data_IF_034048257016
#
_entry.id   IF_034048257016
#
_cell.length_a   1.000
_cell.length_b   1.000
_cell.length_c   1.000
_cell.angle_alpha   90.00
_cell.angle_beta   90.00
_cell.angle_gamma   90.00
#
_symmetry.space_group_name_H-M   'P 1'
#
loop_
_entity.id
_entity.type
_entity.pdbx_description
1 polymer ?
#
# COMPACT_ATOMS: atom_id res chain seq x y z
N UNK A 1 32.19 -19.15 23.56
CA UNK A 1 33.69 -18.65 23.33
C UNK A 1 33.82 -17.98 21.79
N UNK A 2 33.62 -16.76 22.33
CA UNK A 2 32.61 -15.87 21.02
C UNK A 2 33.45 -14.57 21.00
N UNK A 3 34.45 -13.97 22.07
CA UNK A 3 35.30 -12.89 21.95
C UNK A 3 36.43 -13.11 21.73
N UNK A 4 37.18 -13.10 20.98
CA UNK A 4 38.48 -12.75 20.79
C UNK A 4 38.90 -12.95 18.98
N UNK A 5 38.79 -11.76 18.30
CA UNK A 5 39.69 -11.37 16.79
C UNK A 5 40.26 -10.05 17.06
N UNK A 6 41.55 -9.72 16.75
CA UNK A 6 41.91 -9.06 15.76
C UNK A 6 43.65 -9.00 16.26
N UNK A 7 44.63 -9.11 15.22
CA UNK A 7 45.61 -8.84 14.78
C UNK A 7 46.57 -9.40 14.05
N UNK A 8 46.75 -9.66 12.96
CA UNK A 8 47.37 -8.74 12.26
C UNK A 8 48.01 -9.16 10.44
N UNK A 9 47.28 -7.95 9.63
CA UNK A 9 47.86 -7.98 8.26
C UNK A 9 47.73 -8.67 6.97
N UNK A 10 46.60 -10.12 7.71
CA UNK A 10 46.11 -10.86 6.59
C UNK A 10 44.49 -10.78 6.57
N UNK A 11 44.02 -10.00 7.72
CA UNK A 11 42.98 -9.74 7.84
C UNK A 11 41.68 -8.89 7.01
N UNK A 12 41.88 -7.89 6.41
CA UNK A 12 41.27 -7.05 5.20
C UNK A 12 40.26 -8.06 4.24
N UNK A 13 40.55 -9.16 3.74
CA UNK A 13 39.79 -9.41 3.12
C UNK A 13 38.30 -10.52 3.84
N UNK A 14 39.42 -11.32 4.94
CA UNK A 14 38.53 -12.29 5.40
C UNK A 14 37.75 -11.08 6.18
N UNK A 15 37.85 -10.46 6.78
CA UNK A 15 36.81 -9.01 7.42
C UNK A 15 35.76 -9.07 6.32
N UNK A 16 36.53 -8.43 5.49
CA UNK A 16 34.98 -8.58 4.30
C UNK A 16 34.24 -9.52 3.52
N UNK A 17 35.07 -10.65 4.13
CA UNK A 17 33.86 -11.62 3.47
C UNK A 17 32.97 -12.67 4.58
N UNK A 18 33.67 -11.95 4.95
CA UNK A 18 32.77 -12.21 6.92
C UNK A 18 31.92 -11.21 6.55
N UNK A 19 32.02 -9.95 6.31
CA UNK A 19 31.08 -8.73 6.75
C UNK A 19 29.84 -9.08 5.42
N UNK A 20 30.32 -9.82 4.31
CA UNK A 20 29.47 -9.82 3.02
C UNK A 20 28.35 -11.08 3.44
N UNK A 21 29.19 -11.79 3.94
CA UNK A 21 28.18 -13.50 4.38
C UNK A 21 27.13 -12.77 5.55
N UNK A 22 27.63 -12.29 6.15
CA UNK A 22 26.44 -11.52 6.98
C UNK A 22 25.62 -10.25 6.68
N UNK A 23 25.62 -9.87 5.76
CA UNK A 23 24.82 -9.00 5.22
C UNK A 23 24.16 -9.51 3.96
N UNK A 24 24.55 -10.91 3.56
CA UNK A 24 23.58 -11.97 3.16
C UNK A 24 22.42 -12.38 3.53
N UNK A 25 22.89 -12.87 4.92
CA UNK A 25 22.41 -13.15 5.69
C UNK A 25 21.04 -12.31 6.42
N UNK A 26 21.33 -11.17 6.81
CA UNK A 26 20.26 -10.50 6.89
C UNK A 26 19.37 -9.59 5.17
N UNK A 27 20.14 -9.49 4.46
CA UNK A 27 18.89 -9.75 3.08
C UNK A 27 18.29 -10.67 3.46
N UNK A 28 18.73 -12.03 2.84
CA UNK A 28 17.83 -13.02 2.99
C UNK A 28 16.52 -13.45 4.06
N UNK A 29 16.92 -13.45 5.31
CA UNK A 29 16.06 -12.91 6.66
C UNK A 29 15.07 -11.68 6.06
N UNK A 30 15.39 -10.20 6.17
CA UNK A 30 14.58 -9.53 5.46
C UNK A 30 13.47 -10.04 4.15
N UNK A 31 14.03 -10.66 3.51
CA UNK A 31 13.00 -11.38 2.17
C UNK A 31 11.79 -12.36 2.91
N UNK A 32 12.61 -13.30 3.75
CA UNK A 32 11.62 -14.41 4.37
C UNK A 32 10.66 -13.40 5.47
N UNK A 33 11.16 -12.70 6.31
CA UNK A 33 9.90 -11.73 6.68
C UNK A 33 9.37 -11.11 6.13
N UNK A 34 9.99 -10.41 5.17
CA UNK A 34 8.65 -9.80 4.05
C UNK A 34 8.03 -10.67 3.32
N UNK A 35 8.02 -11.64 3.00
CA UNK A 35 6.78 -13.20 2.66
C UNK A 35 6.08 -13.42 3.60
N UNK A 36 6.39 -13.33 5.41
CA UNK A 36 5.52 -13.90 5.99
C UNK A 36 4.95 -12.68 6.49
N UNK A 37 5.45 -11.65 6.37
CA UNK A 37 4.48 -10.27 6.82
C UNK A 37 3.38 -10.11 5.69
N UNK A 38 3.96 -10.11 4.59
CA UNK A 38 2.89 -10.41 3.31
C UNK A 38 1.86 -11.68 3.04
N UNK A 39 2.14 -12.90 4.14
CA UNK A 39 0.90 -13.48 4.25
C UNK A 39 0.03 -13.33 5.34
N UNK A 40 1.06 -12.60 6.71
CA UNK A 40 0.21 -12.11 7.81
C UNK A 40 -0.80 -11.08 7.21
N UNK A 41 -0.67 -10.09 6.70
CA UNK A 41 -1.60 -8.84 6.00
C UNK A 41 -2.10 -9.29 5.00
N UNK A 42 -1.74 -10.17 4.18
CA UNK A 42 -3.13 -10.79 3.06
C UNK A 42 -3.84 -11.50 3.97
N UNK A 43 -4.10 -12.47 5.01
CA UNK A 43 -4.81 -13.03 5.24
C UNK A 43 -5.65 -11.98 6.24
N UNK A 44 -5.22 -11.21 7.04
CA UNK A 44 -5.76 -10.22 7.57
C UNK A 44 -6.96 -9.11 7.15
N UNK A 45 -6.18 -8.62 5.78
CA UNK A 45 -6.74 -7.56 5.24
C UNK A 45 -7.76 -8.30 4.61
N UNK A 46 -8.03 -9.59 3.87
CA UNK A 46 -8.86 -10.62 3.13
C UNK A 46 -10.03 -11.34 3.64
N UNK A 47 -9.52 -11.44 5.56
CA UNK A 47 -10.98 -11.37 6.28
C UNK A 47 -11.46 -10.50 6.48
N UNK A 48 -10.75 -9.37 6.89
CA UNK A 48 -11.31 -7.95 7.42
C UNK A 48 -12.49 -7.40 5.89
N UNK A 49 -12.33 -7.72 4.77
CA UNK A 49 -12.53 -6.99 3.34
C UNK A 49 -13.50 -8.38 2.99
N UNK A 50 -13.82 -9.79 3.22
CA UNK A 50 -14.34 -10.65 3.11
C UNK A 50 -14.12 -11.20 1.63
N UNK A 51 -12.86 -10.75 0.87
CA UNK A 51 -12.32 -11.56 -0.41
C UNK A 51 -11.21 -11.34 -0.32
N UNK A 52 -10.44 -12.24 -1.20
CA UNK A 52 -9.07 -12.04 -1.62
C UNK A 52 -8.65 -10.73 -1.47
N UNK A 53 -7.78 -10.35 -0.79
CA UNK A 53 -6.67 -8.78 -1.06
C UNK A 53 -5.09 -9.02 -0.38
N UNK A 54 -4.53 -9.54 -2.13
CA UNK A 54 -2.65 -9.03 -2.47
C UNK A 54 -2.52 -7.88 -1.36
N UNK A 55 -1.64 -7.99 -0.25
CA UNK A 55 -0.87 -6.70 0.48
C UNK A 55 0.24 -6.38 -0.32
N UNK A 56 0.78 -7.06 -1.16
CA UNK A 56 2.35 -6.67 -1.32
C UNK A 56 2.52 -5.45 -2.04
N UNK A 57 3.25 -4.66 -1.41
CA UNK A 57 3.80 -3.50 -2.27
C UNK A 57 4.19 -3.59 -3.31
N UNK A 58 5.35 -4.58 -3.39
CA UNK A 58 5.44 -5.32 -4.62
C UNK A 58 5.11 -6.23 -5.41
N UNK A 59 5.60 -6.62 -6.98
CA UNK A 59 4.46 -7.35 -7.20
C UNK A 59 4.43 -8.79 -7.01
N UNK A 60 5.43 -9.18 -6.63
CA UNK A 60 5.35 -10.62 -6.02
C UNK A 60 5.40 -10.52 -3.92
N UNK A 61 4.76 -11.85 -3.49
CA UNK A 61 4.12 -11.89 -1.92
C UNK A 61 5.24 -11.26 -1.23
N UNK A 62 5.65 -9.78 -1.17
CA UNK A 62 6.48 -9.67 -0.35
C UNK A 62 5.69 -7.68 0.29
N UNK A 63 5.93 -7.93 1.36
CA UNK A 63 5.49 -6.65 2.90
C UNK A 63 7.09 -6.14 2.78
N UNK A 64 8.34 -5.73 1.91
CA UNK A 64 9.53 -5.07 2.47
C UNK A 64 9.36 -4.61 4.05
N UNK A 65 8.65 -3.49 4.57
CA UNK A 65 8.60 -2.86 5.83
C UNK A 65 8.34 -4.41 7.06
N UNK A 66 8.08 -5.52 6.85
CA UNK A 66 7.87 -6.95 7.77
C UNK A 66 9.50 -7.25 7.78
N UNK A 67 10.13 -7.06 6.71
CA UNK A 67 11.69 -7.59 6.56
C UNK A 67 12.37 -7.10 7.32
N UNK A 68 12.03 -5.21 6.95
CA UNK A 68 12.88 -4.41 7.26
C UNK A 68 13.43 -4.43 8.52
N UNK A 69 11.65 -4.21 9.02
CA UNK A 69 11.56 -4.22 10.55
C UNK A 69 12.19 -4.95 11.52
N UNK A 70 11.66 -6.57 10.99
CA UNK A 70 12.43 -7.79 11.34
C UNK A 70 13.95 -7.74 11.84
N UNK A 71 14.55 -7.89 10.74
CA UNK A 71 16.08 -7.08 10.44
C UNK A 71 16.95 -6.14 11.71
N UNK A 72 15.68 -4.95 11.38
CA UNK A 72 16.36 -4.10 12.13
C UNK A 72 15.97 -4.37 13.98
N UNK A 73 15.16 -5.12 14.32
CA UNK A 73 14.66 -5.60 15.31
C UNK A 73 15.83 -7.04 15.73
N UNK A 74 16.44 -7.90 14.99
CA UNK A 74 17.04 -8.44 14.97
C UNK A 74 18.52 -8.25 15.82
N UNK A 75 19.01 -7.15 14.59
CA UNK A 75 20.29 -6.47 15.01
C UNK A 75 20.64 -5.43 16.11
N UNK A 76 19.43 -5.02 16.47
CA UNK A 76 19.17 -4.27 17.88
C UNK A 76 18.96 -4.61 18.71
N UNK A 77 17.86 -5.53 19.19
CA UNK A 77 17.11 -6.26 20.28
C UNK A 77 18.31 -7.73 20.74
N UNK A 78 18.51 -8.17 19.74
CA UNK A 78 19.61 -9.47 19.84
C UNK A 78 20.67 -8.79 20.78
N UNK A 79 21.30 -7.97 21.31
CA UNK A 79 22.29 -7.84 21.98
C UNK A 79 21.70 -7.51 23.33
N UNK A 80 20.43 -7.35 23.44
CA UNK A 80 19.56 -6.57 25.00
C UNK A 80 19.24 -8.11 25.56
N UNK A 81 19.31 -9.44 25.12
CA UNK A 81 18.80 -10.64 25.56
C UNK A 81 19.06 -10.52 26.75
N UNK A 82 20.53 -10.80 27.46
CA UNK A 82 21.20 -10.72 28.32
C UNK A 82 21.01 -9.74 29.75
N UNK A 83 20.57 -8.56 29.06
CA UNK A 83 19.71 -7.63 30.14
C UNK A 83 19.02 -7.98 31.10
N UNK A 84 19.25 -7.31 32.02
CA UNK A 84 18.24 -7.12 33.17
C UNK A 84 16.74 -6.79 32.55
N UNK A 85 15.71 -7.36 32.91
CA UNK A 85 14.32 -6.45 32.21
C UNK A 85 14.53 -7.08 30.76
N UNK A 86 15.07 -7.64 29.93
CA UNK A 86 15.58 -7.88 28.67
C UNK A 86 13.97 -7.95 27.84
N UNK A 87 13.01 -8.77 28.31
CA UNK A 87 11.19 -8.81 27.25
C UNK A 87 10.85 -7.39 27.44
N UNK A 88 10.76 -6.89 28.61
CA UNK A 88 10.14 -5.79 28.85
C UNK A 88 11.19 -4.76 27.60
N UNK A 89 12.51 -4.08 28.04
CA UNK A 89 13.14 -3.48 27.19
C UNK A 89 13.40 -3.82 25.65
N UNK A 90 13.19 -5.53 25.67
CA UNK A 90 13.06 -5.35 23.69
C UNK A 90 11.44 -5.05 23.36
N UNK A 91 10.34 -5.24 24.17
CA UNK A 91 9.23 -5.07 23.61
C UNK A 91 9.25 -3.19 23.82
N UNK A 92 9.51 -2.34 24.70
CA UNK A 92 9.38 -1.18 24.30
C UNK A 92 10.12 -0.80 23.46
N UNK A 93 11.58 -1.01 23.20
CA UNK A 93 12.24 -0.51 22.26
C UNK A 93 11.68 -1.12 21.01
N UNK A 94 11.23 -2.40 20.37
CA UNK A 94 10.71 -2.92 19.57
C UNK A 94 9.36 -2.30 19.10
N UNK A 95 8.30 -1.59 19.80
CA UNK A 95 7.47 -0.88 19.92
C UNK A 95 7.22 0.29 19.38
N UNK A 96 8.89 1.17 19.81
CA UNK A 96 9.08 2.56 19.67
C UNK A 96 9.64 2.70 18.39
N UNK A 97 10.63 1.51 17.97
CA UNK A 97 11.37 1.52 16.52
C UNK A 97 10.32 1.14 15.26
N UNK A 98 9.28 0.17 15.93
CA UNK A 98 8.55 0.07 14.47
C UNK A 98 7.68 1.07 14.24
N UNK A 99 7.19 1.36 15.32
CA UNK A 99 6.42 2.95 15.25
C UNK A 99 7.00 4.10 14.51
N UNK A 100 8.20 4.32 14.68
CA UNK A 100 9.23 5.16 14.02
C UNK A 100 9.45 4.62 12.24
N UNK A 101 9.64 3.38 11.92
CA UNK A 101 9.64 3.05 10.95
C UNK A 101 8.25 2.69 10.35
N UNK A 102 7.34 2.48 10.40
CA UNK A 102 6.47 2.75 9.73
C UNK A 102 5.75 4.36 9.82
N UNK A 103 5.79 4.94 10.48
CA UNK A 103 5.98 6.74 10.57
C UNK A 103 6.93 7.46 9.51
N UNK A 104 8.14 6.48 9.26
CA UNK A 104 8.48 7.04 8.10
C UNK A 104 8.75 6.81 7.10
N UNK A 105 8.13 5.38 6.62
CA UNK A 105 7.37 4.52 5.71
C UNK A 105 6.20 5.24 5.08
N UNK A 106 5.09 5.87 5.88
CA UNK A 106 4.31 6.27 5.50
C UNK A 106 4.47 7.19 4.97
N UNK A 107 5.90 8.12 5.89
CA UNK A 107 5.83 9.40 5.21
C UNK A 107 6.56 9.94 3.76
N UNK A 108 7.59 8.98 3.75
CA UNK A 108 8.18 8.51 2.68
C UNK A 108 7.12 8.49 1.36
N UNK A 109 6.56 7.34 1.84
CA UNK A 109 5.20 6.99 0.71
C UNK A 109 4.82 8.06 0.32
N UNK A 110 4.16 8.65 1.37
CA UNK A 110 3.00 10.40 1.12
C UNK A 110 4.06 11.08 -0.18
N UNK A 111 5.31 11.34 0.46
CA UNK A 111 6.07 12.26 -0.38
C UNK A 111 6.42 11.66 -1.64
N UNK A 112 6.60 10.41 -2.05
CA UNK A 112 6.70 10.09 -3.28
C UNK A 112 5.76 9.70 -4.26
N UNK A 113 4.50 9.41 -3.83
CA UNK A 113 3.06 9.39 -4.24
C UNK A 113 1.86 9.73 -3.82
N UNK A 114 1.81 10.79 -3.19
CA UNK A 114 0.62 11.53 -2.73
C UNK A 114 -0.35 11.12 -2.14
N UNK A 115 0.20 9.68 -1.61
CA UNK A 115 -1.00 8.70 -0.91
C UNK A 115 -0.41 7.74 0.06
N UNK A 116 -1.41 7.50 0.72
CA UNK A 116 -0.62 6.81 2.50
C UNK A 116 -1.35 5.69 2.12
N UNK A 117 -0.65 4.49 2.29
CA UNK A 117 -1.54 2.96 1.94
C UNK A 117 -2.62 1.88 2.91
N UNK A 118 -2.30 3.11 4.57
CA UNK A 118 -2.76 2.48 5.34
C UNK A 118 -3.15 4.10 6.17
N UNK A 119 -4.18 4.23 6.99
CA UNK A 119 -4.86 5.28 7.49
C UNK A 119 -5.46 4.48 9.05
N UNK A 120 -4.76 4.98 10.14
CA UNK A 120 -5.34 4.65 11.72
C UNK A 120 -6.11 5.87 12.06
N UNK A 121 -6.38 6.94 11.45
CA UNK A 121 -6.99 8.21 12.03
C UNK A 121 -8.00 7.80 12.82
N UNK A 122 -9.07 6.63 12.89
CA UNK A 122 -9.78 5.61 13.81
C UNK A 122 -9.85 5.35 15.01
N UNK A 123 -8.24 4.94 14.87
CA UNK A 123 -7.73 4.49 16.23
C UNK A 123 -8.05 5.31 17.53
N UNK A 124 -8.19 5.10 18.73
CA UNK A 124 -7.33 6.18 19.99
C UNK A 124 -5.66 6.32 19.94
N UNK A 125 -5.07 7.31 20.20
CA UNK A 125 -3.55 7.52 20.10
C UNK A 125 -3.29 7.04 18.78
N UNK A 126 -3.91 8.01 17.94
CA UNK A 126 -2.96 7.62 16.62
C UNK A 126 -2.07 8.80 16.59
N UNK A 127 -0.98 9.22 15.49
CA UNK A 127 -0.13 10.18 15.14
C UNK A 127 -0.25 10.16 13.75
N UNK A 128 -1.45 11.61 13.45
CA UNK A 128 -1.41 12.08 12.11
C UNK A 128 -2.13 10.74 11.31
N UNK A 129 -2.91 9.69 11.78
CA UNK A 129 -3.66 8.80 11.28
C UNK A 129 -2.51 8.04 10.79
N UNK A 130 -1.00 7.78 10.73
CA UNK A 130 0.54 6.86 10.16
C UNK A 130 0.37 5.63 11.24
N UNK A 131 0.49 6.06 12.47
CA UNK A 131 0.59 4.80 13.78
C UNK A 131 -0.23 5.05 14.60
N UNK A 132 -1.15 4.05 15.57
CA UNK A 132 -1.35 4.11 16.77
C UNK A 132 -1.01 3.24 17.82
N UNK A 133 -1.20 3.39 19.59
CA UNK A 133 -0.79 2.79 19.80
C UNK A 133 -1.07 1.08 19.86
N UNK A 134 -2.49 0.83 19.56
CA UNK A 134 -2.29 -0.77 19.64
C UNK A 134 -1.63 -1.43 18.08
N UNK A 135 -0.96 -0.52 17.52
CA UNK A 135 0.08 -1.30 16.09
C UNK A 135 1.20 -1.53 17.40
N UNK A 136 1.61 -0.20 17.87
CA UNK A 136 2.80 -0.33 18.73
C UNK A 136 3.07 -1.28 19.81
N UNK A 137 1.67 -1.59 20.49
CA UNK A 137 1.90 -2.78 21.60
C UNK A 137 2.20 -4.13 20.29
N UNK A 138 1.34 -4.25 19.34
CA UNK A 138 1.66 -5.61 18.68
C UNK A 138 2.61 -5.68 18.33
N UNK A 139 3.12 -4.52 17.46
CA UNK A 139 4.47 -4.77 16.88
C UNK A 139 5.50 -4.56 18.03
N UNK A 140 5.43 -4.47 19.00
CA UNK A 140 6.11 -4.32 20.41
C UNK A 140 6.52 -5.84 21.04
N UNK A 141 5.48 -6.60 20.79
CA UNK A 141 5.63 -8.15 20.80
C UNK A 141 5.96 -8.71 19.85
N UNK A 142 5.92 -8.86 18.53
CA UNK A 142 6.32 -9.18 17.44
C UNK A 142 7.75 -9.01 17.29
N UNK A 143 8.52 -8.04 18.20
CA UNK A 143 9.65 -7.62 18.37
C UNK A 143 10.57 -8.73 19.08
N UNK A 144 9.97 -8.91 20.34
CA UNK A 144 9.97 -9.61 20.93
C UNK A 144 9.99 -11.40 20.60
N UNK A 145 9.09 -11.48 20.05
CA UNK A 145 8.72 -13.19 19.48
C UNK A 145 9.54 -13.33 18.07
N UNK A 146 10.00 -12.49 17.43
CA UNK A 146 11.19 -12.33 16.39
C UNK A 146 12.40 -12.94 17.22
N UNK A 147 13.07 -12.04 17.93
CA UNK A 147 14.02 -11.95 18.32
C UNK A 147 13.98 -13.48 19.07
N UNK A 148 13.02 -14.05 20.14
CA UNK A 148 13.43 -14.87 20.90
C UNK A 148 12.98 -16.05 20.12
N UNK A 149 11.97 -16.38 19.37
CA UNK A 149 10.90 -17.28 19.39
C UNK A 149 11.45 -17.92 17.43
N UNK A 150 11.28 -16.89 16.45
CA UNK A 150 10.85 -17.26 15.40
C UNK A 150 12.71 -17.05 14.81
N UNK A 151 13.65 -15.97 14.81
CA UNK A 151 14.66 -16.21 14.71
C UNK A 151 15.72 -17.24 15.13
N UNK A 152 16.13 -17.68 15.91
CA UNK A 152 16.41 -19.56 16.25
C UNK A 152 16.28 -20.46 15.28
N UNK A 153 14.95 -20.44 15.00
CA UNK A 153 14.40 -21.08 13.75
C UNK A 153 15.24 -20.85 12.26
N UNK A 154 14.90 -19.55 11.94
CA UNK A 154 15.62 -19.03 10.78
C UNK A 154 17.07 -19.13 10.66
N UNK A 155 17.48 -18.80 11.85
CA UNK A 155 18.91 -19.01 11.63
C UNK A 155 19.93 -21.08 11.29
N UNK A 156 18.83 -21.30 12.05
CA UNK A 156 18.81 -23.14 11.72
C UNK A 156 18.43 -23.41 10.26
N UNK A 157 17.51 -22.92 9.96
CA UNK A 157 17.20 -23.89 8.87
C UNK A 157 17.90 -22.72 7.47
N UNK A 158 18.19 -21.57 8.14
CA UNK A 158 19.54 -21.25 7.05
C UNK A 158 20.84 -21.64 7.47
N UNK A 159 21.44 -21.81 8.04
CA UNK A 159 22.68 -22.83 8.38
C UNK A 159 22.48 -24.39 7.46
N UNK A 160 21.95 -24.56 7.13
CA UNK A 160 21.57 -25.82 6.33
C UNK A 160 21.21 -25.86 4.77
N UNK A 161 21.95 -24.90 4.55
CA UNK A 161 21.81 -24.23 2.85
C UNK A 161 23.70 -23.90 2.36
N UNK A 162 23.89 -25.22 1.65
CA UNK A 162 25.07 -24.90 0.89
C UNK A 162 25.21 -23.60 0.31
N UNK A 163 26.65 -23.15 1.09
CA UNK A 163 27.13 -21.55 0.85
C UNK A 163 27.39 -21.49 -0.63
N UNK A 164 27.74 -22.06 -1.29
CA UNK A 164 27.68 -21.70 -2.76
C UNK A 164 25.76 -21.80 -3.50
N UNK A 165 25.18 -22.54 -2.76
CA UNK A 165 23.62 -22.32 -3.33
C UNK A 165 23.37 -21.28 -2.68
N UNK A 166 23.84 -20.58 -1.48
CA UNK A 166 23.38 -19.92 -0.59
C UNK A 166 23.51 -17.83 -1.62
N UNK A 167 24.58 -18.14 -2.13
CA UNK A 167 24.84 -16.71 -2.73
C UNK A 167 24.13 -17.27 -3.82
N UNK A 168 23.99 -17.92 -4.93
CA UNK A 168 23.47 -17.96 -6.14
C UNK A 168 21.62 -17.46 -5.91
N UNK A 169 21.06 -18.12 -4.36
CA UNK A 169 19.76 -17.83 -4.33
C UNK A 169 19.72 -16.29 -3.54
N UNK A 170 20.95 -15.87 -3.04
CA UNK A 170 21.10 -14.63 -2.61
C UNK A 170 20.84 -13.53 -4.14
N UNK A 171 21.82 -13.75 -4.91
CA UNK A 171 21.94 -13.13 -6.01
C UNK A 171 20.61 -12.82 -7.04
N UNK A 172 19.77 -14.32 -7.35
CA UNK A 172 19.02 -14.31 -7.78
C UNK A 172 17.78 -13.32 -7.15
N UNK A 173 17.18 -13.53 -5.64
CA UNK A 173 16.52 -13.08 -5.23
C UNK A 173 16.77 -11.34 -4.77
N UNK A 174 18.05 -10.95 -5.12
CA UNK A 174 18.30 -9.67 -5.25
C UNK A 174 17.83 -9.14 -6.98
N UNK A 175 18.34 -9.72 -7.83
CA UNK A 175 17.56 -9.54 -9.17
C UNK A 175 16.29 -9.48 -9.16
N UNK A 176 15.59 -10.40 -8.98
CA UNK A 176 14.31 -10.55 -9.08
C UNK A 176 13.55 -9.38 -8.46
N UNK A 177 13.68 -9.02 -7.05
CA UNK A 177 13.06 -8.06 -6.40
C UNK A 177 13.74 -6.76 -6.69
N UNK A 178 15.00 -6.29 -7.41
CA UNK A 178 15.07 -5.17 -7.92
C UNK A 178 14.20 -5.13 -8.99
N UNK A 179 14.03 -6.05 -10.10
CA UNK A 179 13.37 -5.65 -11.31
C UNK A 179 11.72 -5.53 -10.66
N UNK A 180 11.73 -6.08 -10.24
CA UNK A 180 9.87 -6.14 -9.27
C UNK A 180 9.76 -4.30 -8.62
N UNK A 181 10.64 -4.45 -7.82
CA UNK A 181 10.87 -2.83 -7.75
C UNK A 181 10.81 -1.86 -8.82
N UNK A 182 11.64 -1.84 -9.18
CA UNK A 182 11.38 -1.02 -10.84
C UNK A 182 9.96 -1.26 -11.65
N UNK A 183 9.13 -1.73 -12.04
CA UNK A 183 8.37 -2.04 -12.23
C UNK A 183 7.43 -1.38 -11.49
N UNK A 184 7.09 -1.83 -10.15
CA UNK A 184 6.61 -0.90 -9.25
C UNK A 184 6.09 0.00 -9.16
N UNK A 185 7.68 0.86 -9.20
CA UNK A 185 7.80 2.35 -9.49
C UNK A 185 7.51 2.98 -10.45
N UNK A 186 7.85 2.32 -11.39
CA UNK A 186 7.33 2.57 -13.22
C UNK A 186 5.98 2.58 -13.03
N UNK A 187 5.31 1.60 -13.09
CA UNK A 187 4.11 1.80 -13.08
C UNK A 187 2.89 2.77 -12.16
N UNK A 188 3.53 2.98 -10.77
CA UNK A 188 3.17 3.78 -10.21
C UNK A 188 3.55 5.61 -10.21
N UNK A 189 4.61 5.45 -11.07
CA UNK A 189 4.95 7.12 -11.87
C UNK A 189 3.52 7.61 -12.54
N UNK A 190 3.68 8.66 -12.53
CA UNK A 190 2.27 9.88 -12.39
C UNK A 190 1.07 9.41 -12.01
N UNK A 191 0.87 8.72 -11.03
CA UNK A 191 -0.25 8.10 -9.90
C UNK A 191 -1.19 9.40 -9.87
N UNK A 192 0.26 10.28 -9.10
CA UNK A 192 -0.64 11.59 -8.56
C UNK A 192 -0.90 12.27 -9.30
N UNK A 193 -0.64 12.65 -10.94
CA UNK A 193 -0.75 13.69 -11.65
C UNK A 193 -2.10 13.02 -12.32
N UNK A 194 -2.63 11.65 -12.27
CA UNK A 194 -3.84 11.42 -12.74
C UNK A 194 -4.88 11.64 -11.38
N UNK A 195 -4.60 11.26 -10.19
CA UNK A 195 -4.98 11.76 -9.78
C UNK A 195 -5.90 13.16 -8.91
N UNK A 196 -4.95 14.23 -9.33
CA UNK A 196 -4.95 15.62 -9.88
C UNK A 196 -6.14 15.47 -10.80
N UNK A 197 -5.89 15.26 -12.01
CA UNK A 197 -6.67 15.16 -13.19
C UNK A 197 -8.01 14.72 -13.16
N UNK A 198 -8.32 13.66 -12.23
CA UNK A 198 -9.17 12.99 -12.21
C UNK A 198 -9.77 13.94 -11.19
N UNK A 199 -9.83 14.39 -9.88
CA UNK A 199 -10.34 15.32 -9.18
C UNK A 199 -10.81 16.54 -9.98
N UNK A 200 -10.05 17.04 -10.63
CA UNK A 200 -10.28 18.80 -11.34
C UNK A 200 -11.26 18.11 -12.60
N UNK A 201 -11.14 16.65 -13.07
CA UNK A 201 -12.11 16.43 -14.32
C UNK A 201 -13.92 16.19 -13.43
N UNK A 202 -14.25 15.58 -12.14
CA UNK A 202 -14.69 15.22 -10.93
C UNK A 202 -15.36 16.60 -10.40
N UNK A 203 -14.66 17.63 -10.35
CA UNK A 203 -15.25 18.94 -10.42
C UNK A 203 -15.68 19.98 -11.28
N UNK A 204 -15.15 19.77 -12.02
CA UNK A 204 -15.48 20.29 -13.29
C UNK A 204 -17.02 19.84 -13.60
N UNK A 205 -17.46 18.70 -14.28
CA UNK A 205 -18.56 18.01 -14.14
C UNK A 205 -19.55 18.07 -13.12
N UNK A 206 -19.04 18.40 -11.91
CA UNK A 206 -19.92 18.97 -10.90
C UNK A 206 -20.44 20.31 -10.80
N UNK A 207 -19.57 21.06 -11.20
CA UNK A 207 -19.74 22.58 -11.72
C UNK A 207 -20.58 22.77 -12.79
N UNK A 208 -20.47 22.04 -14.10
CA UNK A 208 -21.28 22.33 -15.19
C UNK A 208 -22.65 21.87 -15.01
N UNK A 209 -23.01 20.46 -14.39
CA UNK A 209 -24.01 19.96 -13.21
C UNK A 209 -24.82 21.18 -12.89
N UNK A 210 -24.32 21.67 -11.72
CA UNK A 210 -24.88 22.91 -11.11
C UNK A 210 -25.42 23.95 -12.04
N UNK A 211 -24.45 24.47 -12.69
CA UNK A 211 -25.12 25.37 -13.52
C UNK A 211 -26.34 25.07 -14.32
N UNK A 212 -25.94 24.16 -15.26
CA UNK A 212 -27.26 23.54 -16.20
C UNK A 212 -28.68 22.96 -14.88
N UNK A 213 -28.38 22.55 -13.79
CA UNK A 213 -29.61 22.41 -13.00
C UNK A 213 -30.29 23.36 -12.59
N UNK A 214 -29.37 24.68 -12.39
CA UNK A 214 -30.10 26.17 -12.20
C UNK A 214 -30.97 26.47 -13.46
N UNK A 215 -31.08 26.18 -14.20
CA UNK A 215 -31.92 26.19 -15.66
C UNK A 215 -32.93 25.41 -15.37
N UNK A 216 -33.18 24.11 -14.20
CA UNK A 216 -33.94 23.40 -14.35
C UNK A 216 -34.81 23.68 -13.52
N UNK A 217 -34.49 24.42 -12.54
CA UNK A 217 -34.95 24.77 -11.44
C UNK A 217 -35.38 23.45 -9.95
N UNK A 218 -34.74 22.35 -10.26
CA UNK A 218 -34.27 21.19 -9.42
C UNK A 218 -33.44 22.08 -8.34
N UNK A 219 -33.68 21.35 -7.07
CA UNK A 219 -32.62 21.54 -5.59
C UNK A 219 -31.44 21.07 -5.94
N UNK A 220 -30.38 21.83 -6.03
CA UNK A 220 -29.17 21.78 -6.32
C UNK A 220 -28.28 20.44 -5.58
N UNK A 221 -28.79 20.10 -4.30
CA UNK A 221 -28.31 19.25 -3.17
C UNK A 221 -28.91 17.43 -3.88
N UNK A 222 -30.70 17.81 -4.30
CA UNK A 222 -30.93 16.46 -4.52
C UNK A 222 -30.17 16.06 -5.99
N UNK A 223 -30.19 17.10 -6.94
CA UNK A 223 -30.02 16.77 -8.01
C UNK A 223 -27.91 16.21 -7.99
N UNK A 224 -27.15 17.10 -7.48
CA UNK A 224 -25.80 16.51 -7.07
C UNK A 224 -25.90 15.10 -6.23
N UNK A 225 -26.83 14.60 -5.51
CA UNK A 225 -26.97 13.54 -4.84
C UNK A 225 -27.31 12.66 -6.13
N UNK A 226 -28.00 12.58 -6.97
CA UNK A 226 -28.58 11.76 -8.48
C UNK A 226 -27.36 11.72 -9.05
N UNK A 227 -26.23 13.35 -9.12
CA UNK A 227 -25.49 13.24 -9.84
C UNK A 227 -24.61 11.80 -9.90
N UNK A 228 -24.33 12.30 -8.14
CA UNK A 228 -23.05 10.78 -7.64
C UNK A 228 -23.61 10.14 -8.08
N UNK A 229 -24.93 9.54 -7.75
CA UNK A 229 -25.34 8.35 -7.91
C UNK A 229 -25.28 7.88 -9.48
N UNK A 230 -25.60 8.55 -10.56
CA UNK A 230 -25.54 8.64 -12.10
C UNK A 230 -23.67 8.45 -12.21
N UNK A 231 -23.35 8.76 -12.04
CA UNK A 231 -21.85 9.11 -12.04
C UNK A 231 -21.21 7.46 -11.13
N UNK A 232 -21.81 7.13 -10.52
CA UNK A 232 -21.60 6.00 -9.46
C UNK A 232 -22.75 4.61 -10.22
N UNK A 233 -22.93 4.57 -11.01
CA UNK A 233 -23.88 3.77 -11.97
C UNK A 233 -24.93 3.40 -11.38
N UNK A 234 -25.03 4.26 -10.27
CA UNK A 234 -26.82 3.71 -9.21
C UNK A 234 -27.78 4.09 -9.72
N UNK A 235 -27.59 4.99 -11.24
CA UNK A 235 -28.99 5.59 -11.96
C UNK A 235 -30.17 4.23 -12.41
N UNK A 236 -29.95 2.91 -12.00
CA UNK A 236 -30.81 1.66 -12.06
C UNK A 236 -31.86 1.60 -11.07
N UNK A 237 -31.49 2.56 -9.95
CA UNK A 237 -32.72 2.28 -8.83
C UNK A 237 -33.41 3.67 -9.00
N UNK A 238 -33.34 4.54 -9.62
CA UNK A 238 -34.23 5.66 -10.18
C UNK A 238 -35.20 5.15 -11.49
N UNK A 239 -36.91 5.69 -10.84
CA UNK A 239 -37.27 5.54 -11.78
C UNK A 239 -38.76 6.32 -12.27
N UNK A 240 -38.94 6.69 -13.38
CA UNK A 240 -39.79 8.15 -13.60
C UNK A 240 -39.15 9.15 -14.52
N UNK A 241 -39.86 10.13 -14.61
CA UNK A 241 -39.95 11.94 -15.33
C UNK A 241 -38.02 12.25 -14.98
N UNK A 242 -37.74 12.27 -13.73
CA UNK A 242 -36.67 12.92 -12.99
C UNK A 242 -35.25 11.74 -13.66
N UNK A 243 -35.16 10.39 -13.47
CA UNK A 243 -34.39 9.83 -13.98
C UNK A 243 -33.91 9.88 -15.31
N UNK A 244 -35.20 9.96 -15.99
CA UNK A 244 -34.97 10.36 -17.58
C UNK A 244 -34.11 11.84 -18.06
N UNK A 245 -34.73 12.65 -17.43
CA UNK A 245 -34.36 14.25 -17.22
C UNK A 245 -32.60 14.06 -16.67
N UNK A 246 -32.13 13.10 -15.67
CA UNK A 246 -31.42 12.92 -15.37
C UNK A 246 -29.82 11.99 -16.03
N UNK A 247 -30.81 11.22 -16.93
CA UNK A 247 -30.28 10.62 -17.91
C UNK A 247 -29.97 11.33 -18.93
N UNK A 248 -30.45 12.08 -19.54
CA UNK A 248 -30.42 12.94 -20.81
C UNK A 248 -30.13 13.73 -20.31
N UNK A 249 -29.92 14.61 -18.81
CA UNK A 249 -28.70 15.20 -18.57
C UNK A 249 -26.91 15.06 -18.72
N UNK A 250 -26.97 14.00 -18.31
CA UNK A 250 -25.48 12.92 -18.05
C UNK A 250 -25.09 12.73 -19.49
N UNK A 251 -25.92 12.18 -20.44
CA UNK A 251 -26.10 11.79 -21.60
C UNK A 251 -25.39 13.08 -22.60
N UNK A 252 -25.90 14.55 -22.88
CA UNK A 252 -25.97 15.74 -23.06
C UNK A 252 -25.19 16.66 -22.21
N UNK A 253 -24.80 15.95 -21.41
CA UNK A 253 -23.59 17.36 -20.28
C UNK A 253 -22.42 17.91 -22.00
N UNK A 254 -21.68 18.77 -21.67
CA UNK A 254 -20.42 19.53 -22.18
C UNK A 254 -19.36 18.47 -22.66
N UNK A 255 -18.57 18.17 -23.91
CA UNK A 255 -17.38 17.38 -23.33
C UNK A 255 -16.40 18.60 -22.24
N UNK A 256 -15.74 17.61 -21.47
CA UNK A 256 -14.46 17.97 -20.47
C UNK A 256 -13.64 18.09 -21.01
N UNK A 257 -13.01 19.30 -21.02
CA UNK A 257 -11.88 19.79 -21.36
C UNK A 257 -10.18 18.70 -21.71
N UNK A 258 -9.97 18.48 -22.77
CA UNK A 258 -8.74 17.45 -22.92
C UNK A 258 -8.19 17.61 -21.46
N UNK A 259 -7.84 16.72 -20.84
CA UNK A 259 -7.41 16.82 -20.01
C UNK A 259 -5.57 16.31 -20.46
N UNK A 260 -4.46 16.16 -20.13
CA UNK A 260 -2.84 15.79 -21.10
C UNK A 260 -2.91 14.32 -20.66
N UNK A 261 -3.07 13.77 -19.69
CA UNK A 261 -3.34 12.34 -19.38
C UNK A 261 -4.36 11.59 -19.40
N UNK A 262 -5.01 11.75 -19.81
CA UNK A 262 -7.04 11.35 -19.81
C UNK A 262 -7.37 11.73 -21.34
N UNK A 263 -8.27 10.25 -21.45
CA UNK A 263 -8.69 9.93 -22.57
C UNK A 263 -9.75 11.34 -22.71
N UNK A 264 -11.04 11.38 -23.90
CA UNK A 264 -11.83 12.30 -23.75
C UNK A 264 -13.03 11.75 -23.27
N UNK A 265 -13.27 12.47 -22.08
CA UNK A 265 -14.51 11.95 -21.65
C UNK A 265 -15.83 12.34 -22.14
N UNK A 266 -16.52 11.35 -22.69
CA UNK A 266 -17.76 11.75 -23.20
C UNK A 266 -18.86 11.25 -22.70
N UNK A 267 -19.50 12.66 -22.40
CA UNK A 267 -20.35 12.72 -21.19
C UNK A 267 -20.20 12.33 -19.85
N UNK A 268 -21.25 12.04 -18.89
CA UNK A 268 -20.56 12.18 -17.55
C UNK A 268 -20.89 10.73 -16.93
N UNK A 269 -22.17 10.10 -17.46
CA UNK A 269 -22.12 8.94 -17.50
C UNK A 269 -21.17 8.03 -17.58
N UNK A 270 -20.24 7.89 -18.22
CA UNK A 270 -18.70 7.02 -18.57
C UNK A 270 -17.55 7.69 -17.86
N UNK A 271 -17.78 8.82 -16.90
CA UNK A 271 -16.18 9.64 -16.87
C UNK A 271 -15.78 8.52 -15.58
N UNK A 272 -16.20 7.84 -14.70
CA UNK A 272 -15.85 7.22 -14.04
C UNK A 272 -15.20 5.69 -14.79
N UNK A 273 -15.80 5.23 -15.51
CA UNK A 273 -15.44 4.48 -16.71
C UNK A 273 -13.80 4.73 -17.40
N UNK A 274 -14.15 5.97 -18.15
CA UNK A 274 -13.03 6.79 -18.94
C UNK A 274 -12.06 6.87 -17.69
N UNK A 275 -12.11 7.23 -16.65
CA UNK A 275 -11.38 7.40 -15.61
C UNK A 275 -10.43 6.19 -14.91
N UNK A 276 -10.89 5.37 -15.07
CA UNK A 276 -11.08 3.85 -14.15
C UNK A 276 -10.11 3.06 -15.52
N UNK A 277 -10.36 3.28 -16.97
CA UNK A 277 -9.60 2.78 -17.83
C UNK A 277 -8.11 3.41 -18.52
N UNK A 278 -8.13 4.90 -18.32
CA UNK A 278 -7.15 5.61 -17.91
C UNK A 278 -5.36 4.97 -17.05
N UNK A 279 -6.18 4.38 -15.85
CA UNK A 279 -5.52 3.87 -14.85
C UNK A 279 -5.25 2.18 -15.60
N UNK A 280 -3.29 2.13 -14.88
CA UNK A 280 -2.90 0.98 -15.67
C UNK A 280 -2.60 -0.02 -14.60
N UNK A 281 -2.33 -1.35 -14.77
CA UNK A 281 -2.71 -2.40 -14.41
C UNK A 281 -2.22 -1.91 -12.82
N UNK A 282 -0.92 -1.67 -12.48
CA UNK A 282 -0.51 -1.34 -11.52
C UNK A 282 -1.19 -0.64 -10.32
N UNK A 283 -1.54 0.86 -11.18
CA UNK A 283 -2.66 1.43 -10.39
C UNK A 283 -4.01 1.03 -9.83
N UNK A 284 -4.60 0.60 -10.57
CA UNK A 284 -5.88 -0.82 -10.89
C UNK A 284 -5.27 -1.53 -9.47
N UNK A 285 -4.19 -2.38 -9.46
CA UNK A 285 -3.81 -3.55 -8.32
C UNK A 285 -3.84 -2.51 -6.66
N UNK A 286 -2.65 -1.27 -7.10
CA UNK A 286 -2.60 -0.78 -5.66
C UNK A 286 -3.71 0.28 -5.21
N UNK A 287 -4.56 0.75 -5.97
CA UNK A 287 -6.41 0.50 -4.77
C UNK A 287 -6.87 -0.69 -4.98
N UNK A 288 -6.77 -1.63 -5.39
CA UNK A 288 -7.48 -3.35 -5.07
C UNK A 288 -6.59 -3.31 -3.83
N UNK A 289 -5.42 -3.54 -3.70
CA UNK A 289 -4.57 -3.99 -2.81
C UNK A 289 -4.21 -3.08 -1.12
N UNK A 290 -4.69 -1.86 -1.20
CA UNK A 290 -4.60 -1.21 -0.17
C UNK A 290 -6.41 -0.38 -0.08
N UNK A 291 -7.21 -0.91 0.63
CA UNK A 291 -8.16 -0.40 0.97
C UNK A 291 -8.61 0.33 1.69
N UNK A 292 -7.91 0.82 2.61
CA UNK A 292 -7.64 2.13 3.37
C UNK A 292 -6.60 2.81 2.85
N UNK A 293 -6.16 3.11 1.76
CA UNK A 293 -5.22 4.19 0.84
C UNK A 293 -5.84 5.34 1.24
N UNK A 294 -5.49 6.52 0.84
CA UNK A 294 -6.06 8.07 1.61
C UNK A 294 -5.03 8.92 0.55
N UNK A 295 -5.47 9.84 0.26
CA UNK A 295 -4.80 11.46 0.24
C UNK A 295 -5.31 12.48 0.61
N UNK A 296 -4.30 13.14 1.68
CA UNK A 296 -4.62 14.52 1.90
C UNK A 296 -5.59 15.28 0.73
N UNK A 297 -4.99 15.36 -0.49
CA UNK A 297 -5.64 16.18 -1.49
C UNK A 297 -6.53 15.28 -2.30
N UNK A 298 -6.34 14.11 -2.69
CA UNK A 298 -7.49 13.08 -3.58
C UNK A 298 -8.26 11.65 -2.56
N UNK A 299 -8.25 12.17 -1.21
CA UNK A 299 -9.09 10.82 -0.63
C UNK A 299 -10.55 10.64 -0.77
N UNK A 300 -11.34 11.37 -1.41
CA UNK A 300 -12.81 11.31 -2.23
C UNK A 300 -12.78 10.13 -3.61
N UNK A 301 -11.40 11.04 -4.01
CA UNK A 301 -11.61 10.33 -5.40
C UNK A 301 -10.72 8.83 -5.53
N UNK A 302 -9.98 8.36 -4.78
CA UNK A 302 -9.64 7.60 -4.37
C UNK A 302 -10.47 6.55 -3.90
N UNK A 303 -10.96 7.34 -3.05
CA UNK A 303 -12.30 6.10 -2.50
C UNK A 303 -13.40 5.76 -3.51
N UNK A 304 -13.78 6.59 -4.55
CA UNK A 304 -14.81 6.82 -5.76
C UNK A 304 -14.54 5.55 -6.50
N UNK A 305 -13.16 5.75 -6.99
CA UNK A 305 -12.17 4.87 -8.14
C UNK A 305 -12.35 3.53 -7.80
N UNK A 306 -11.67 3.54 -6.44
CA UNK A 306 -12.01 1.71 -5.69
C UNK A 306 -13.53 1.27 -5.40
N UNK A 307 -14.23 1.94 -5.52
CA UNK A 307 -15.52 1.74 -5.11
C UNK A 307 -15.87 1.05 -6.96
N UNK A 308 -16.22 1.66 -7.68
CA UNK A 308 -16.02 1.76 -9.44
C UNK A 308 -15.24 0.03 -9.55
N UNK A 309 -13.67 -0.11 -9.01
CA UNK A 309 -13.15 -0.66 -9.26
C UNK A 309 -13.83 -2.38 -9.19
N UNK A 310 -14.38 -2.36 -7.67
CA UNK A 310 -15.10 -3.12 -6.96
C UNK A 310 -16.14 -3.65 -7.68
N UNK A 311 -16.99 -2.65 -8.64
CA UNK A 311 -18.03 -3.55 -8.59
C UNK A 311 -17.78 -3.77 -10.52
N UNK A 312 -17.00 -3.48 -11.24
CA UNK A 312 -16.69 -3.69 -12.82
C UNK A 312 -16.30 -5.15 -12.24
N UNK A 313 -15.54 -5.43 -11.32
CA UNK A 313 -15.08 -7.23 -10.88
C UNK A 313 -16.13 -8.07 -10.82
N UNK A 314 -16.90 -7.36 -10.27
CA UNK A 314 -18.31 -8.01 -9.85
C UNK A 314 -19.50 -8.80 -10.72
N UNK A 315 -19.65 -7.81 -11.79
CA UNK A 315 -20.33 -7.85 -13.21
C UNK A 315 -19.51 -8.87 -14.29
N UNK A 316 -18.07 -9.22 -13.81
CA UNK A 316 -17.70 -10.29 -14.30
C UNK A 316 -17.74 -11.01 -13.98
N UNK A 317 -17.48 -11.62 -12.86
CA UNK A 317 -17.74 -12.66 -11.70
C UNK A 317 -18.77 -12.98 -11.83
N UNK A 318 -20.24 -13.06 -12.37
CA UNK A 318 -21.52 -12.97 -12.52
C UNK A 318 -22.10 -13.62 -13.77
N UNK A 319 -20.67 -13.46 -14.90
CA UNK A 319 -21.22 -13.69 -15.87
C UNK A 319 -20.81 -15.54 -16.30
#
# INVERSE_FOLDING_TARGET
>A
MSHDIVLSAGMTSMDAAVTVLYLEHLFFWAVCYSFLGWVYETILVSVQERRFVNRGFLNGPLCPIYGTGAVVAIVVLTPLKDTPMAVLTMFLLGAVGASVLEYATSWVMEKAFHARWWDYSHFKFNLNGRICLIGAIVFGVFGVLIVDVAQPWVERWTALIPLTAFHIIIAALVITIFIDFLITVIGLSGFARRLAEFTQALERSRDIIRERLGDYGLDPIEALQRYSDAAAGRLQSYTGAAAERMRDLADNLPELPSLPSLPRVHGVGRLYDTLTDALNAQQKRMLRSFPRMTSVDYGETIKQLREMLNRNDRKHDDK
#
